data_IF_886506592189
#
_entry.id   IF_886506592189
#
_cell.length_a   1.000
_cell.length_b   1.000
_cell.length_c   1.000
_cell.angle_alpha   90.00
_cell.angle_beta   90.00
_cell.angle_gamma   90.00
#
_symmetry.space_group_name_H-M   'P 1'
#
loop_
_entity.id
_entity.type
_entity.pdbx_description
1 polymer ?
#
# COMPACT_ATOMS: atom_id res chain seq x y z
N UNK A 1 -1.10 37.63 11.35
CA UNK A 1 -0.85 36.46 10.39
C UNK A 1 -1.81 35.60 11.04
N UNK A 2 -2.13 34.72 10.22
CA UNK A 2 -2.36 33.28 10.72
C UNK A 2 -1.62 32.47 11.16
N UNK A 3 -1.77 31.95 12.49
CA UNK A 3 -0.80 30.77 12.89
C UNK A 3 -0.88 29.56 11.86
N UNK A 4 0.08 29.06 11.67
CA UNK A 4 0.49 27.87 10.87
C UNK A 4 -0.66 26.39 11.72
N UNK A 5 -0.94 25.85 11.01
CA UNK A 5 -1.58 24.84 11.55
C UNK A 5 -0.52 23.89 12.39
N UNK A 6 -1.00 23.39 13.29
CA UNK A 6 -0.19 22.62 14.37
C UNK A 6 0.84 21.99 13.64
N UNK A 7 0.21 20.78 13.07
CA UNK A 7 1.25 19.98 12.08
C UNK A 7 1.82 20.11 10.55
N UNK A 8 1.77 21.76 10.32
CA UNK A 8 1.92 22.13 9.07
C UNK A 8 3.80 22.27 9.35
N UNK A 9 4.47 22.65 10.40
CA UNK A 9 5.88 22.91 10.40
C UNK A 9 6.63 21.26 10.57
N UNK A 10 5.82 20.43 11.57
CA UNK A 10 6.84 19.14 11.50
C UNK A 10 6.41 18.41 10.22
N UNK A 11 5.13 18.57 9.43
CA UNK A 11 5.25 17.96 8.46
C UNK A 11 6.15 18.80 6.65
N UNK A 12 6.11 20.16 6.77
CA UNK A 12 7.05 20.31 6.13
C UNK A 12 8.80 19.98 6.56
N UNK A 13 8.90 19.86 7.44
CA UNK A 13 10.61 19.27 7.88
C UNK A 13 10.91 17.61 8.02
N UNK A 14 9.54 17.23 7.93
CA UNK A 14 9.43 15.89 7.69
C UNK A 14 9.64 15.50 6.24
N UNK A 15 8.76 16.10 5.74
CA UNK A 15 8.63 15.91 3.65
C UNK A 15 9.93 16.06 3.40
N UNK A 16 11.06 17.72 3.53
CA UNK A 16 11.87 17.68 3.00
C UNK A 16 12.68 16.76 3.13
N UNK A 17 12.95 16.58 4.74
CA UNK A 17 14.22 15.47 4.65
C UNK A 17 14.19 13.97 4.06
N UNK A 18 12.83 13.56 4.00
CA UNK A 18 12.45 12.17 3.01
C UNK A 18 12.54 12.35 1.65
N UNK A 19 12.37 13.54 1.37
CA UNK A 19 12.44 13.86 0.41
C UNK A 19 14.16 13.81 -0.38
N UNK A 20 14.37 14.43 0.14
CA UNK A 20 16.17 14.74 0.46
C UNK A 20 16.91 13.32 0.18
N UNK A 21 16.02 12.78 1.49
CA UNK A 21 16.82 11.41 1.43
C UNK A 21 16.38 10.61 0.34
N UNK A 22 15.50 10.89 -0.45
CA UNK A 22 15.26 9.48 -0.99
C UNK A 22 15.89 10.16 -2.61
N UNK A 23 15.72 11.57 -2.89
CA UNK A 23 16.74 11.86 -4.18
C UNK A 23 18.11 11.54 -4.04
N UNK A 24 18.87 11.59 -2.69
CA UNK A 24 20.15 12.19 -2.58
C UNK A 24 20.51 10.15 -2.67
N UNK A 25 19.63 9.47 -1.97
CA UNK A 25 20.13 7.42 -1.44
C UNK A 25 19.72 7.33 -2.83
N UNK A 26 19.30 7.56 -3.75
CA UNK A 26 19.00 7.19 -5.31
C UNK A 26 19.90 7.76 -6.34
N UNK A 27 20.61 8.38 -5.82
CA UNK A 27 21.65 9.41 -6.94
C UNK A 27 22.95 9.04 -6.82
N UNK A 28 23.83 9.81 -7.16
CA UNK A 28 25.24 9.37 -7.05
C UNK A 28 25.69 10.10 -5.61
N UNK A 29 25.24 10.18 -4.77
CA UNK A 29 25.36 11.04 -3.46
C UNK A 29 25.43 10.03 -1.92
N UNK A 30 24.66 8.82 -2.92
CA UNK A 30 24.34 8.15 -1.66
C UNK A 30 25.74 7.53 -0.55
N UNK A 31 26.66 7.02 -1.04
CA UNK A 31 27.69 6.84 -0.05
C UNK A 31 27.64 8.07 1.37
N UNK A 32 27.73 9.94 0.47
CA UNK A 32 27.90 10.55 1.69
C UNK A 32 26.69 10.69 2.37
N UNK A 33 25.26 10.65 2.09
CA UNK A 33 24.31 11.29 2.20
C UNK A 33 23.79 10.02 3.86
N UNK A 34 24.15 8.68 2.97
CA UNK A 34 23.90 7.71 3.89
C UNK A 34 23.72 7.80 5.85
N UNK A 35 25.22 8.34 6.03
CA UNK A 35 25.57 8.65 7.13
C UNK A 35 24.59 9.48 8.00
N UNK A 36 23.62 10.27 7.10
CA UNK A 36 22.77 10.97 7.92
C UNK A 36 21.95 10.59 8.51
N UNK A 37 21.81 9.44 7.98
CA UNK A 37 20.29 8.25 8.75
C UNK A 37 20.34 8.73 10.08
N UNK A 38 21.14 8.49 10.81
CA UNK A 38 20.98 8.58 12.46
C UNK A 38 20.54 9.91 12.77
N UNK A 39 20.76 11.54 12.04
CA UNK A 39 19.99 11.68 12.38
C UNK A 39 19.08 12.59 11.72
N UNK A 40 18.56 11.94 10.60
CA UNK A 40 16.98 11.84 10.26
C UNK A 40 16.39 10.58 11.09
N UNK A 41 16.57 9.35 12.14
CA UNK A 41 15.84 9.43 12.64
C UNK A 41 15.73 9.89 13.70
N UNK A 42 16.59 10.23 14.75
CA UNK A 42 16.55 11.30 16.24
C UNK A 42 15.57 12.35 15.42
N UNK A 43 15.86 13.37 14.55
CA UNK A 43 15.17 14.40 14.22
C UNK A 43 13.05 13.53 14.07
N UNK A 44 12.79 12.42 13.53
CA UNK A 44 11.68 11.82 13.10
C UNK A 44 10.93 11.51 14.67
N UNK A 45 12.12 11.03 15.29
CA UNK A 45 11.34 10.54 17.18
C UNK A 45 11.42 11.77 17.37
N UNK A 46 12.45 12.93 17.49
CA UNK A 46 11.93 13.84 17.96
C UNK A 46 10.17 14.51 18.00
N UNK A 47 10.29 15.01 16.74
CA UNK A 47 9.08 15.56 16.31
C UNK A 47 7.73 14.88 16.34
N UNK A 48 7.70 13.10 15.95
CA UNK A 48 6.95 12.37 16.63
C UNK A 48 6.45 12.44 18.14
N UNK A 49 7.49 12.68 19.20
CA UNK A 49 7.42 12.90 20.24
C UNK A 49 6.95 14.51 20.77
N UNK A 50 7.55 15.01 19.98
CA UNK A 50 6.80 16.50 20.34
C UNK A 50 5.49 16.60 19.80
N UNK A 51 4.84 16.10 18.91
CA UNK A 51 3.40 16.32 18.62
C UNK A 51 2.59 15.18 19.70
N UNK A 52 3.08 14.44 20.03
CA UNK A 52 2.45 13.21 21.06
C UNK A 52 1.99 13.58 22.27
N UNK A 53 3.35 14.69 22.39
CA UNK A 53 3.23 15.73 23.88
C UNK A 53 2.57 14.58 25.05
N UNK A 54 3.72 13.61 25.23
CA UNK A 54 3.76 12.31 25.97
C UNK A 54 3.83 12.59 27.74
N UNK A 55 3.09 12.21 28.20
CA UNK A 55 2.58 12.16 29.80
C UNK A 55 3.75 11.55 30.18
N UNK A 56 3.81 11.40 31.88
CA UNK A 56 5.07 10.51 31.85
C UNK A 56 5.26 9.36 31.83
N UNK A 57 3.82 8.72 32.13
CA UNK A 57 3.09 7.33 31.59
C UNK A 57 3.72 6.86 30.24
N UNK A 58 3.73 7.58 29.31
CA UNK A 58 4.13 7.25 27.87
C UNK A 58 5.44 7.61 27.54
N UNK A 59 6.13 8.46 28.70
CA UNK A 59 7.37 8.55 28.39
C UNK A 59 7.96 7.17 29.03
N UNK A 60 7.87 6.44 30.01
CA UNK A 60 7.88 5.23 30.86
C UNK A 60 7.67 4.19 29.22
N UNK A 61 6.68 4.03 28.52
CA UNK A 61 5.85 3.48 27.79
C UNK A 61 7.18 3.70 26.56
N UNK A 62 7.71 4.76 26.46
CA UNK A 62 8.83 5.19 25.16
C UNK A 62 10.05 4.66 25.32
N UNK A 63 10.51 4.55 26.66
CA UNK A 63 11.84 4.38 27.05
C UNK A 63 11.57 2.92 27.51
N UNK A 64 10.91 2.22 27.83
CA UNK A 64 10.45 1.07 27.52
C UNK A 64 10.69 -0.16 26.25
N UNK A 65 10.11 1.07 25.23
CA UNK A 65 10.22 -0.01 24.17
C UNK A 65 11.26 0.49 23.14
N UNK A 66 12.33 1.68 23.28
CA UNK A 66 13.60 1.80 22.77
C UNK A 66 14.60 0.80 24.29
N UNK A 67 14.92 0.94 25.25
CA UNK A 67 15.60 -0.03 25.87
C UNK A 67 15.46 -1.47 25.74
N UNK A 68 14.21 -2.27 25.73
CA UNK A 68 13.87 -3.60 25.77
C UNK A 68 14.13 -3.93 24.34
N UNK A 69 13.92 -3.09 22.97
CA UNK A 69 14.31 -3.74 21.65
C UNK A 69 14.90 -3.94 21.28
N UNK A 70 16.12 -2.50 21.93
CA UNK A 70 17.57 -2.50 21.96
C UNK A 70 18.36 -3.90 22.28
N UNK A 71 17.86 -4.03 23.45
CA UNK A 71 18.10 -5.41 24.06
C UNK A 71 17.74 -7.03 23.37
N UNK A 72 16.53 -6.90 22.87
CA UNK A 72 16.17 -7.84 22.16
C UNK A 72 16.97 -8.15 21.01
N UNK A 73 17.46 -6.96 20.46
CA UNK A 73 17.95 -6.75 18.71
C UNK A 73 19.63 -7.44 19.11
N UNK A 74 20.21 -6.49 20.68
CA UNK A 74 21.58 -7.49 20.87
C UNK A 74 21.34 -8.84 21.32
N UNK A 75 20.76 -9.65 22.06
CA UNK A 75 20.24 -10.80 22.25
C UNK A 75 20.29 -11.09 20.62
N UNK A 76 19.55 -10.92 19.66
CA UNK A 76 19.08 -11.25 18.44
C UNK A 76 20.73 -11.43 17.47
N UNK A 77 21.35 -10.40 17.54
CA UNK A 77 23.03 -10.43 17.08
C UNK A 77 24.13 -11.67 17.06
N UNK A 78 24.23 -11.42 18.78
CA UNK A 78 24.91 -12.55 19.41
C UNK A 78 24.28 -13.43 19.31
N UNK A 79 23.18 -14.06 19.51
CA UNK A 79 22.54 -15.80 19.47
C UNK A 79 22.33 -16.37 17.96
N UNK A 80 21.89 -15.05 17.28
CA UNK A 80 21.29 -15.90 15.90
C UNK A 80 19.93 -16.19 16.06
N UNK A 81 19.68 -16.42 17.61
CA UNK A 81 18.16 -17.17 17.68
C UNK A 81 17.05 -16.53 17.40
N UNK A 82 17.07 -15.29 17.66
CA UNK A 82 15.62 -14.88 17.48
C UNK A 82 15.37 -13.98 16.01
N UNK A 83 16.49 -13.98 15.54
CA UNK A 83 16.32 -13.25 13.75
C UNK A 83 16.69 -13.97 12.85
N UNK A 84 17.85 -14.72 12.78
CA UNK A 84 18.50 -15.18 12.13
C UNK A 84 19.99 -14.73 12.63
N UNK A 85 21.20 -15.39 11.68
CA UNK A 85 22.48 -14.95 11.51
C UNK A 85 22.37 -13.47 10.31
N UNK A 86 22.85 -12.46 11.45
CA UNK A 86 23.17 -11.09 10.71
C UNK A 86 23.95 -10.01 11.45
N UNK A 87 24.29 -9.33 10.69
CA UNK A 87 25.58 -8.28 11.48
C UNK A 87 25.03 -6.57 11.31
N UNK A 88 25.05 -5.53 11.47
CA UNK A 88 25.36 -4.23 11.71
C UNK A 88 26.47 -3.69 10.75
N UNK A 89 25.83 -2.83 9.70
CA UNK A 89 27.05 -1.92 9.52
C UNK A 89 27.25 -0.48 10.04
N UNK A 90 27.96 0.44 9.43
CA UNK A 90 28.89 2.01 10.85
C UNK A 90 27.42 2.84 10.35
N UNK A 91 26.57 2.80 8.77
CA UNK A 91 25.54 3.88 8.67
C UNK A 91 24.79 4.24 10.26
N UNK A 92 23.84 3.42 10.84
CA UNK A 92 23.45 3.80 12.28
C UNK A 92 24.08 4.24 12.74
N UNK A 93 25.48 4.77 12.84
CA UNK A 93 26.03 5.29 13.91
C UNK A 93 26.85 4.08 15.11
N UNK A 94 26.89 4.70 16.00
CA UNK A 94 27.38 3.99 17.35
C UNK A 94 26.70 2.64 17.90
N UNK A 95 27.84 1.96 17.66
CA UNK A 95 26.88 0.67 18.32
C UNK A 95 27.37 0.13 19.87
N UNK A 96 26.73 -0.25 20.22
CA UNK A 96 27.71 -0.91 21.97
C UNK A 96 27.14 -2.57 21.27
N UNK A 97 27.64 -3.04 22.08
CA UNK A 97 27.70 -4.80 21.86
C UNK A 97 26.88 -5.46 20.71
N UNK A 98 27.99 -4.50 19.37
CA UNK A 98 27.76 -4.76 18.13
C UNK A 98 26.22 -4.60 17.53
N UNK A 99 25.58 -3.61 18.40
CA UNK A 99 24.21 -3.24 18.21
C UNK A 99 24.63 -1.62 18.02
N UNK A 100 23.48 -1.03 16.81
CA UNK A 100 23.33 0.22 16.68
C UNK A 100 22.37 0.66 17.84
N UNK A 101 22.59 1.65 19.09
CA UNK A 101 21.86 2.42 19.82
C UNK A 101 20.45 3.14 19.07
N UNK A 102 20.69 3.23 17.49
CA UNK A 102 19.19 3.93 16.96
C UNK A 102 18.15 3.14 16.77
N UNK A 103 18.86 1.58 16.87
CA UNK A 103 17.74 0.63 16.37
C UNK A 103 16.64 0.45 17.40
N UNK A 104 16.89 0.90 18.61
CA UNK A 104 16.08 1.12 19.39
C UNK A 104 15.16 2.21 19.33
N UNK A 105 15.75 3.08 18.74
CA UNK A 105 14.86 4.36 18.41
C UNK A 105 14.75 4.44 17.09
N UNK A 106 14.35 3.34 16.23
CA UNK A 106 13.66 2.89 15.00
C UNK A 106 12.72 1.88 15.55
N UNK A 107 12.73 1.41 16.57
CA UNK A 107 11.41 0.20 16.91
C UNK A 107 10.49 1.15 17.90
N UNK A 108 10.76 2.47 18.54
CA UNK A 108 10.24 3.42 19.12
C UNK A 108 9.33 4.32 17.91
N UNK A 109 9.69 4.80 17.43
CA UNK A 109 9.57 5.33 16.07
C UNK A 109 8.13 4.80 15.00
N UNK A 110 8.45 3.73 15.20
CA UNK A 110 7.45 2.31 14.09
C UNK A 110 6.13 2.01 15.48
N UNK A 111 6.44 1.65 16.89
CA UNK A 111 5.40 2.03 17.52
C UNK A 111 4.65 3.09 18.48
N UNK A 112 5.45 4.15 18.20
CA UNK A 112 4.41 5.18 18.33
C UNK A 112 3.73 5.51 16.95
N UNK A 113 4.30 5.23 15.91
CA UNK A 113 3.56 5.37 14.68
C UNK A 113 2.02 4.78 14.72
N UNK A 114 2.69 3.20 14.61
CA UNK A 114 1.56 2.47 14.28
C UNK A 114 0.42 2.44 15.50
N UNK A 115 0.63 2.73 16.98
CA UNK A 115 0.09 2.69 17.73
C UNK A 115 -1.50 3.46 17.80
N UNK A 116 -0.96 4.87 17.88
CA UNK A 116 -1.69 5.53 17.43
C UNK A 116 -2.87 5.69 15.87
N UNK A 117 -2.25 5.09 14.84
CA UNK A 117 -2.81 4.61 13.82
C UNK A 117 -4.16 3.62 14.06
N UNK A 118 -3.49 2.54 14.57
CA UNK A 118 -4.67 1.26 15.01
C UNK A 118 -5.11 1.84 15.97
N UNK A 119 -5.44 2.37 17.06
CA UNK A 119 -6.24 3.52 18.01
C UNK A 119 -7.55 4.14 17.45
N UNK A 120 -7.71 4.44 16.21
CA UNK A 120 -8.43 4.97 15.27
C UNK A 120 -9.22 4.29 14.65
N UNK A 121 -9.39 2.81 14.60
CA UNK A 121 -9.80 1.89 14.16
C UNK A 121 -10.73 1.35 15.07
N UNK A 122 -10.77 1.85 16.77
CA UNK A 122 -11.74 1.25 17.76
C UNK A 122 -11.86 0.17 17.97
N UNK A 123 -10.71 -1.53 17.58
CA UNK A 123 -11.17 -2.26 17.53
C UNK A 123 -11.12 -3.16 19.06
N UNK A 124 -11.43 -4.23 18.83
CA UNK A 124 -11.00 -5.18 20.62
C UNK A 124 -9.27 -4.79 20.25
N UNK A 125 -8.95 -5.27 21.73
CA UNK A 125 -8.17 -4.52 22.32
C UNK A 125 -6.81 -5.96 21.04
N UNK A 126 -7.31 -7.20 21.15
CA UNK A 126 -6.75 -8.37 20.64
C UNK A 126 -6.86 -8.07 19.58
N UNK A 127 -7.92 -7.55 18.46
CA UNK A 127 -7.84 -7.57 16.80
C UNK A 127 -6.74 -5.98 16.95
N UNK A 128 -6.83 -4.92 17.41
CA UNK A 128 -5.73 -3.85 17.70
C UNK A 128 -4.13 -4.58 17.72
N UNK A 129 -4.02 -5.46 18.45
CA UNK A 129 -2.17 -6.25 18.56
C UNK A 129 -2.48 -6.93 16.97
N UNK A 130 -2.88 -7.90 17.14
CA UNK A 130 -2.87 -8.26 15.57
C UNK A 130 -2.88 -7.63 13.86
N UNK A 131 -3.69 -6.89 14.14
CA UNK A 131 -3.49 -5.63 13.41
C UNK A 131 -2.16 -4.99 13.47
N UNK A 132 -1.95 -4.34 14.30
CA UNK A 132 -0.55 -3.51 14.57
C UNK A 132 0.73 -4.31 14.33
N UNK A 133 0.35 -5.51 14.93
CA UNK A 133 1.71 -6.73 14.83
C UNK A 133 1.78 -7.06 13.32
N UNK A 134 0.80 -7.05 12.32
CA UNK A 134 0.52 -7.41 10.88
C UNK A 134 1.93 -6.29 10.21
N UNK A 135 0.99 -5.07 10.30
CA UNK A 135 1.59 -3.65 9.79
C UNK A 135 3.34 -3.75 10.71
N UNK A 136 3.57 -4.23 11.28
CA UNK A 136 4.92 -3.96 11.46
C UNK A 136 6.02 -5.04 10.91
N UNK A 137 4.92 -6.21 10.76
CA UNK A 137 5.86 -7.48 9.34
C UNK A 137 5.64 -6.84 8.20
N UNK A 138 4.92 -5.82 7.63
CA UNK A 138 4.54 -5.00 6.44
C UNK A 138 5.76 -4.50 6.29
N UNK A 139 6.08 -3.40 7.28
CA UNK A 139 7.41 -2.65 7.64
C UNK A 139 8.48 -3.35 7.05
N UNK A 140 8.29 -3.99 7.85
CA UNK A 140 9.91 -4.62 8.44
C UNK A 140 9.87 -5.70 6.60
N UNK A 141 9.15 -6.03 6.01
CA UNK A 141 9.82 -6.56 4.79
C UNK A 141 9.88 -5.47 3.79
N UNK A 142 9.25 -4.56 4.30
CA UNK A 142 9.69 -3.79 2.59
C UNK A 142 11.17 -2.72 3.35
N UNK A 143 11.79 -2.58 4.44
CA UNK A 143 13.00 -2.12 5.05
C UNK A 143 14.07 -2.89 4.61
N UNK A 144 13.74 -4.49 4.66
CA UNK A 144 14.31 -5.17 4.60
C UNK A 144 15.65 -4.61 3.21
N UNK A 145 15.22 -4.88 2.12
CA UNK A 145 16.02 -4.86 0.75
C UNK A 145 16.68 -3.60 0.83
N UNK A 146 16.07 -2.19 1.47
CA UNK A 146 16.68 -1.15 1.39
C UNK A 146 17.90 -0.99 2.40
N UNK A 147 17.33 -1.29 3.75
CA UNK A 147 18.78 -1.86 4.42
C UNK A 147 20.11 -2.64 4.04
N UNK A 148 19.53 -3.95 3.66
CA UNK A 148 20.76 -4.48 3.10
C UNK A 148 21.91 -3.63 2.27
N UNK A 149 20.88 -3.21 0.83
CA UNK A 149 21.15 -1.99 -0.13
C UNK A 149 21.83 -0.47 0.56
N UNK A 150 21.78 -0.55 1.07
CA UNK A 150 22.24 1.00 1.95
C UNK A 150 23.43 0.54 3.11
N UNK A 151 23.76 -0.70 3.28
CA UNK A 151 24.61 -1.30 4.34
C UNK A 151 24.17 -0.84 6.01
N UNK A 152 22.39 -1.17 6.12
CA UNK A 152 22.18 -0.73 7.17
C UNK A 152 22.81 -2.09 8.24
N UNK A 153 22.42 -3.09 7.64
CA UNK A 153 22.45 -4.47 8.21
C UNK A 153 22.85 -5.55 6.88
N UNK A 154 23.62 -6.64 6.62
CA UNK A 154 23.62 -7.55 6.30
C UNK A 154 23.36 -9.00 6.76
N UNK A 155 22.64 -9.72 5.88
CA UNK A 155 22.13 -11.55 6.40
C UNK A 155 23.09 -12.23 5.87
N UNK A 156 23.28 -13.82 6.76
CA UNK A 156 23.96 -14.61 6.16
C UNK A 156 23.16 -15.15 5.06
N UNK A 157 24.09 -14.88 4.03
CA UNK A 157 23.93 -15.46 2.53
C UNK A 157 22.93 -14.90 1.91
N UNK A 158 22.82 -13.29 2.29
CA UNK A 158 21.72 -12.48 1.85
C UNK A 158 20.71 -12.59 1.31
N UNK A 159 20.14 -13.39 2.18
CA UNK A 159 18.80 -14.28 2.66
C UNK A 159 18.02 -13.77 4.09
N UNK A 160 17.00 -12.76 4.21
CA UNK A 160 15.92 -12.80 5.31
C UNK A 160 15.73 -13.99 5.11
N UNK A 161 15.47 -14.68 6.60
CA UNK A 161 14.81 -15.92 6.85
C UNK A 161 14.32 -15.30 7.31
N UNK A 162 12.80 -16.38 6.86
CA UNK A 162 11.44 -16.50 7.75
C UNK A 162 11.39 -16.19 9.19
N UNK A 163 11.83 -16.79 9.66
CA UNK A 163 12.24 -16.45 11.36
C UNK A 163 12.07 -15.40 11.71
N UNK A 164 13.09 -14.08 10.92
CA UNK A 164 12.93 -12.75 11.07
C UNK A 164 11.48 -12.26 11.26
N UNK A 165 10.94 -12.45 10.27
CA UNK A 165 9.55 -11.90 9.92
C UNK A 165 8.32 -12.19 10.95
N UNK A 166 8.77 -13.35 11.49
CA UNK A 166 7.97 -14.29 12.52
C UNK A 166 8.12 -13.20 14.24
N UNK A 167 9.64 -12.83 14.24
CA UNK A 167 9.70 -12.81 14.82
C UNK A 167 9.57 -11.25 15.36
N UNK A 168 9.86 -10.43 14.05
CA UNK A 168 9.30 -8.92 13.89
C UNK A 168 7.57 -9.18 14.89
N UNK A 169 7.02 -9.99 14.36
CA UNK A 169 5.41 -9.91 14.67
C UNK A 169 5.43 -10.51 16.17
N UNK A 170 6.14 -11.52 16.79
CA UNK A 170 5.83 -11.58 17.98
C UNK A 170 6.46 -10.49 18.55
N UNK A 171 7.40 -9.54 18.49
CA UNK A 171 7.86 -8.85 19.55
C UNK A 171 7.47 -7.51 19.35
N UNK A 172 6.51 -7.16 18.11
CA UNK A 172 5.24 -6.11 17.83
C UNK A 172 4.12 -6.58 18.71
N UNK A 173 3.72 -7.86 18.88
CA UNK A 173 2.56 -7.98 19.08
C UNK A 173 2.55 -7.91 20.70
N UNK A 174 3.71 -8.18 21.11
CA UNK A 174 4.37 -7.63 23.10
C UNK A 174 4.36 -6.10 23.02
N UNK A 175 4.66 -5.22 22.56
CA UNK A 175 4.58 -4.32 22.29
C UNK A 175 3.15 -3.42 22.36
N UNK A 176 2.62 -4.27 21.02
CA UNK A 176 1.09 -3.66 20.98
C UNK A 176 0.01 -4.15 22.11
N UNK A 177 0.18 -5.28 23.09
CA UNK A 177 -0.39 -5.81 23.53
C UNK A 177 -0.13 -4.61 25.27
N UNK A 178 1.20 -4.16 25.43
CA UNK A 178 1.15 -3.34 26.63
C UNK A 178 1.01 -2.03 26.16
N UNK A 179 0.96 -1.40 24.47
CA UNK A 179 0.12 -0.29 24.59
C UNK A 179 -1.30 -0.02 24.23
N UNK A 180 -1.76 -1.15 24.26
CA UNK A 180 -3.08 -1.37 24.47
C UNK A 180 -4.06 -1.44 25.38
N UNK A 181 -3.38 -2.23 26.42
CA UNK A 181 -3.75 -2.45 27.96
C UNK A 181 -2.93 -1.15 28.66
N UNK A 182 -1.84 -0.49 28.56
CA UNK A 182 -0.95 0.55 29.40
C UNK A 182 -1.94 1.82 29.28
N UNK A 183 -1.75 3.29 30.38
CA UNK A 183 -2.65 3.88 29.76
C UNK A 183 -1.70 5.00 29.35
N UNK A 184 -1.43 4.53 28.34
CA UNK A 184 -0.41 5.40 27.32
C UNK A 184 -1.23 6.35 26.52
N UNK A 185 -1.04 7.53 26.30
CA UNK A 185 -1.21 8.85 24.83
C UNK A 185 -1.66 8.00 23.94
N UNK A 186 -2.68 8.05 23.23
CA UNK A 186 -2.66 7.16 21.57
C UNK A 186 -3.12 8.69 20.71
N UNK A 187 -3.57 9.38 21.24
CA UNK A 187 -3.43 10.64 20.10
C UNK A 187 -2.53 11.48 19.57
N UNK A 188 -2.15 10.75 18.36
CA UNK A 188 -0.98 11.74 17.37
C UNK A 188 -1.61 11.65 15.77
N UNK A 189 -1.95 12.80 15.32
CA UNK A 189 -2.19 12.85 14.07
C UNK A 189 -0.83 13.10 12.94
N UNK A 190 0.46 13.43 13.64
CA UNK A 190 1.55 13.25 13.23
C UNK A 190 2.00 11.75 12.75
N UNK A 191 1.55 10.95 13.66
CA UNK A 191 1.75 9.37 13.62
C UNK A 191 1.82 8.90 12.14
N UNK A 192 0.35 9.17 11.44
CA UNK A 192 0.05 8.38 10.69
C UNK A 192 1.15 9.29 9.33
N UNK A 193 1.15 10.36 9.67
CA UNK A 193 2.20 10.67 8.50
C UNK A 193 3.53 10.35 8.50
N UNK A 194 4.44 10.16 9.47
CA UNK A 194 5.50 9.59 9.72
C UNK A 194 5.45 8.50 9.37
N UNK A 195 4.87 7.30 10.23
CA UNK A 195 5.36 5.66 9.29
C UNK A 195 4.99 6.06 7.39
N UNK A 196 3.70 6.98 7.27
CA UNK A 196 3.18 7.36 5.30
C UNK A 196 4.96 8.07 4.34
N UNK A 197 5.46 8.49 5.41
CA UNK A 197 6.94 9.33 4.94
C UNK A 197 7.72 7.92 4.62
N UNK A 198 8.03 7.31 5.25
CA UNK A 198 8.84 5.97 6.07
C UNK A 198 8.67 5.18 5.06
N UNK A 199 7.13 4.84 4.68
CA UNK A 199 6.82 3.72 3.65
C UNK A 199 6.81 4.51 1.81
N UNK A 200 6.40 5.48 1.92
CA UNK A 200 7.24 6.31 0.77
C UNK A 200 8.14 6.31 0.45
N UNK A 201 9.45 6.47 1.62
CA UNK A 201 10.76 6.74 1.05
C UNK A 201 11.51 5.10 0.72
N UNK A 202 10.89 4.17 1.83
CA UNK A 202 11.50 2.92 1.23
C UNK A 202 11.24 2.66 -0.02
N UNK A 203 10.02 2.41 -0.49
CA UNK A 203 9.22 2.29 -1.34
C UNK A 203 10.05 2.85 -2.65
N UNK A 204 10.06 4.30 -2.46
CA UNK A 204 10.46 4.73 -3.60
C UNK A 204 12.10 4.10 -4.06
N UNK A 205 12.89 4.19 -3.15
CA UNK A 205 14.14 4.17 -3.05
C UNK A 205 14.31 2.10 -3.74
N UNK A 206 13.55 1.26 -3.29
CA UNK A 206 13.03 0.34 -3.80
C UNK A 206 13.24 0.20 -5.48
N UNK A 207 12.37 1.20 -5.81
CA UNK A 207 11.87 1.25 -6.96
C UNK A 207 12.95 2.12 -8.23
N UNK A 208 13.67 3.16 -7.48
CA UNK A 208 14.66 3.63 -8.17
C UNK A 208 16.27 3.14 -8.10
N UNK A 209 16.42 1.79 -7.15
CA UNK A 209 17.42 1.04 -6.88
C UNK A 209 16.66 -0.17 -8.15
N UNK A 210 15.75 -0.25 -7.85
CA UNK A 210 14.97 -1.59 -9.36
C UNK A 210 15.78 -1.31 -10.57
N UNK A 211 17.09 -0.25 -10.92
CA UNK A 211 18.06 -0.60 -11.94
C UNK A 211 19.47 -0.39 -11.85
N UNK A 212 19.57 -0.82 -10.03
CA UNK A 212 20.88 -1.17 -9.72
C UNK A 212 20.84 -2.45 -8.55
N UNK A 213 20.41 -3.44 -8.74
CA UNK A 213 20.43 -5.08 -8.18
C UNK A 213 19.34 -4.92 -7.13
N UNK A 214 18.55 -4.04 -6.53
CA UNK A 214 17.68 -4.49 -5.71
C UNK A 214 16.08 -4.68 -6.38
N UNK A 215 16.30 -6.09 -7.64
CA UNK A 215 15.42 -6.16 -8.44
C UNK A 215 14.31 -7.22 -7.76
N UNK A 216 14.85 -7.95 -6.52
CA UNK A 216 13.97 -8.66 -5.67
C UNK A 216 12.72 -8.40 -5.38
N UNK A 217 12.73 -6.81 -5.18
CA UNK A 217 11.51 -6.17 -4.36
C UNK A 217 11.06 -5.37 -4.72
N UNK A 218 11.15 -5.69 -5.94
CA UNK A 218 10.04 -4.63 -7.26
C UNK A 218 9.04 -4.39 -7.45
N UNK A 219 8.01 -5.74 -7.17
CA UNK A 219 7.06 -6.17 -6.91
C UNK A 219 6.15 -5.64 -5.73
N UNK A 220 6.70 -6.30 -4.75
CA UNK A 220 6.42 -5.64 -3.58
C UNK A 220 6.36 -4.49 -2.89
N UNK A 221 7.13 -3.88 -3.22
CA UNK A 221 7.66 -1.99 -3.22
C UNK A 221 6.40 -1.65 -4.17
N UNK A 222 6.48 -1.95 -5.36
CA UNK A 222 5.07 -1.50 -6.16
C UNK A 222 4.12 -1.66 -5.26
N UNK A 223 3.68 -2.58 -4.90
CA UNK A 223 2.17 -2.82 -3.95
C UNK A 223 2.22 -1.79 -2.71
N UNK A 224 2.70 -1.87 -2.06
CA UNK A 224 3.28 -0.99 -0.59
C UNK A 224 3.50 -0.14 -0.88
N UNK A 225 4.13 0.72 -1.48
CA UNK A 225 3.66 2.00 -2.57
C UNK A 225 2.19 2.55 -2.99
N UNK A 226 1.33 2.09 -3.62
CA UNK A 226 0.19 2.14 -3.85
C UNK A 226 -0.38 2.05 -2.72
N UNK A 227 -0.47 1.04 -1.97
CA UNK A 227 -1.20 0.97 -0.77
C UNK A 227 -1.38 2.30 0.12
N UNK A 228 0.09 2.63 0.50
CA UNK A 228 0.92 4.20 1.34
C UNK A 228 -0.49 4.89 1.43
N UNK A 229 -0.26 5.67 0.47
CA UNK A 229 -1.43 6.97 0.23
C UNK A 229 -2.57 6.61 0.87
N UNK A 230 -3.74 5.66 0.20
CA UNK A 230 -4.47 5.55 0.68
C UNK A 230 -5.19 5.35 1.69
N UNK A 231 -4.10 4.20 2.45
CA UNK A 231 -4.12 3.69 3.87
C UNK A 231 -3.97 4.84 4.96
N UNK A 232 -2.91 5.48 4.19
CA UNK A 232 -3.08 6.95 5.77
C UNK A 232 -4.01 7.57 5.86
N UNK A 233 -4.49 7.76 4.69
CA UNK A 233 -5.68 8.87 4.20
C UNK A 233 -6.81 8.14 4.49
N UNK A 234 -7.09 7.27 4.69
CA UNK A 234 -8.51 6.33 5.07
C UNK A 234 -9.00 6.81 6.19
N UNK A 235 -8.35 7.39 7.41
CA UNK A 235 -8.63 8.10 8.36
C UNK A 235 -8.94 9.71 8.43
N UNK A 236 -8.80 10.32 6.97
CA UNK A 236 -9.11 11.98 6.77
C UNK A 236 -10.66 11.84 7.47
N UNK A 237 -10.43 12.61 8.49
CA UNK A 237 -12.23 12.91 8.90
C UNK A 237 -13.15 13.28 7.83
N UNK A 238 -12.72 13.62 7.16
CA UNK A 238 -13.69 14.58 5.96
C UNK A 238 -14.08 13.56 4.94
N UNK A 239 -13.71 11.77 5.24
CA UNK A 239 -13.99 11.01 4.41
C UNK A 239 -14.23 10.24 4.86
N UNK A 240 -13.43 9.55 5.89
CA UNK A 240 -13.93 8.15 6.85
C UNK A 240 -13.84 7.82 6.16
N UNK A 241 -13.10 6.81 5.38
CA UNK A 241 -13.14 5.31 4.65
C UNK A 241 -12.97 4.17 5.18
N UNK A 242 -12.38 4.49 6.47
CA UNK A 242 -11.98 3.55 7.40
C UNK A 242 -13.53 2.75 7.99
N UNK A 243 -14.46 3.76 7.78
CA UNK A 243 -15.86 3.21 8.25
C UNK A 243 -16.48 2.41 7.40
N UNK A 244 -16.14 2.34 6.12
CA UNK A 244 -16.71 2.02 4.69
C UNK A 244 -15.90 0.47 4.27
N UNK A 245 -15.14 0.40 5.28
CA UNK A 245 -14.42 -1.18 4.87
C UNK A 245 -15.01 -2.17 5.04
N UNK A 246 -16.26 -2.49 5.30
CA UNK A 246 -16.73 -3.52 5.20
C UNK A 246 -17.35 -3.80 3.67
N UNK A 247 -18.00 -2.50 3.78
CA UNK A 247 -18.32 -2.62 1.97
C UNK A 247 -17.21 -2.93 0.93
N UNK A 248 -16.41 -2.61 1.77
CA UNK A 248 -15.08 -1.96 0.53
C UNK A 248 -14.35 -4.40 0.33
N UNK A 249 -14.11 -4.89 1.94
CA UNK A 249 -13.32 -5.88 1.60
C UNK A 249 -14.71 -6.74 1.14
N UNK A 250 -15.44 -6.71 1.22
CA UNK A 250 -16.98 -7.61 0.15
C UNK A 250 -16.48 -7.50 -0.75
N UNK A 251 -16.45 -5.74 -1.76
CA UNK A 251 -16.27 -6.12 -2.91
C UNK A 251 -15.25 -6.65 -2.80
N UNK A 252 -13.81 -6.22 -2.29
CA UNK A 252 -12.49 -6.67 -2.62
C UNK A 252 -12.25 -8.62 -2.63
N UNK A 253 -12.96 -9.00 -1.45
CA UNK A 253 -13.40 -10.31 -1.65
C UNK A 253 -13.61 -10.91 -2.93
N UNK A 254 -14.91 -10.49 -3.18
CA UNK A 254 -15.68 -11.32 -4.18
C UNK A 254 -14.93 -10.97 -5.57
N UNK A 255 -14.17 -9.62 -5.92
CA UNK A 255 -13.33 -9.50 -6.90
C UNK A 255 -12.03 -10.80 -6.84
N UNK A 256 -11.26 -10.50 -5.64
CA UNK A 256 -10.38 -11.23 -5.85
C UNK A 256 -10.06 -13.09 -6.02
N UNK A 257 -11.48 -13.53 -5.20
CA UNK A 257 -11.72 -14.84 -5.83
C UNK A 257 -11.88 -14.73 -7.55
N UNK A 258 -12.68 -13.83 -8.05
CA UNK A 258 -12.87 -14.10 -9.51
C UNK A 258 -11.91 -14.00 -10.06
N UNK A 259 -10.73 -12.82 -10.08
CA UNK A 259 -9.69 -12.71 -10.47
C UNK A 259 -8.65 -13.89 -9.86
N UNK A 260 -8.05 -14.19 -8.48
CA UNK A 260 -7.35 -15.16 -8.37
C UNK A 260 -7.45 -16.23 -9.19
N UNK A 261 -8.78 -16.77 -9.75
CA UNK A 261 -9.00 -18.24 -10.06
C UNK A 261 -8.70 -18.20 -11.30
N UNK A 262 -8.85 -16.48 -12.26
CA UNK A 262 -8.34 -16.34 -13.26
C UNK A 262 -6.93 -16.35 -13.81
N UNK A 263 -6.11 -15.66 -12.75
CA UNK A 263 -4.83 -15.25 -12.92
C UNK A 263 -4.24 -16.68 -13.15
N UNK A 264 -4.57 -17.62 -11.92
CA UNK A 264 -3.63 -19.06 -11.92
C UNK A 264 -3.89 -19.39 -13.29
N UNK A 265 -5.40 -19.39 -13.85
CA UNK A 265 -5.43 -19.98 -15.13
C UNK A 265 -4.52 -19.98 -16.22
N UNK A 266 -4.56 -18.43 -16.43
CA UNK A 266 -3.79 -17.90 -17.39
C UNK A 266 -2.30 -17.77 -17.24
N UNK A 267 -1.77 -17.75 -16.23
CA UNK A 267 -0.45 -17.96 -15.40
C UNK A 267 -0.25 -19.39 -16.02
N UNK A 268 -1.23 -20.55 -15.77
CA UNK A 268 -0.66 -21.67 -16.24
C UNK A 268 -1.11 -22.15 -17.92
N UNK A 269 -1.38 -21.01 -18.10
CA UNK A 269 -1.96 -21.21 -20.35
C UNK A 269 -1.01 -20.42 -20.29
N UNK A 270 0.08 -19.88 -19.91
CA UNK A 270 1.42 -18.60 -20.50
C UNK A 270 0.59 -17.61 -20.90
N UNK A 271 -0.33 -17.11 -20.96
CA UNK A 271 -1.21 -15.50 -21.65
C UNK A 271 -0.24 -14.71 -20.97
N UNK A 272 0.05 -14.84 -19.71
CA UNK A 272 1.30 -13.67 -19.11
C UNK A 272 1.79 -14.26 -17.68
N UNK A 273 3.19 -14.08 -17.60
CA UNK A 273 3.67 -14.48 -16.48
C UNK A 273 4.34 -13.60 -15.44
N UNK A 274 5.15 -13.89 -14.39
CA UNK A 274 6.32 -13.24 -14.18
C UNK A 274 7.43 -13.93 -14.27
N UNK A 275 8.09 -12.41 -13.55
CA UNK A 275 10.08 -12.56 -14.10
C UNK A 275 10.29 -12.70 -12.49
N UNK A 276 11.09 -14.07 -12.20
CA UNK A 276 11.66 -14.24 -11.02
C UNK A 276 12.32 -13.16 -10.29
N UNK A 277 13.31 -13.03 -11.26
CA UNK A 277 14.28 -11.56 -10.96
C UNK A 277 13.42 -10.20 -9.99
N UNK A 278 11.66 -10.13 -10.01
CA UNK A 278 11.49 -9.67 -9.43
C UNK A 278 10.81 -9.53 -8.28
N UNK A 279 10.80 -10.83 -8.17
CA UNK A 279 9.76 -11.45 -6.49
C UNK A 279 10.60 -12.07 -5.82
N UNK A 280 10.05 -11.87 -4.39
CA UNK A 280 10.71 -11.76 -3.26
C UNK A 280 10.61 -13.65 -2.63
N UNK A 281 10.05 -14.48 -3.91
CA UNK A 281 10.03 -15.71 -3.53
C UNK A 281 8.43 -16.64 -3.19
N UNK A 282 8.08 -16.46 -2.25
CA UNK A 282 7.15 -17.59 -1.74
C UNK A 282 5.83 -17.01 -3.21
N UNK A 283 4.66 -18.95 -3.12
CA UNK A 283 4.11 -18.73 -4.06
C UNK A 283 2.83 -19.51 -3.79
N UNK A 284 1.76 -19.04 -4.19
CA UNK A 284 0.44 -19.16 -3.61
C UNK A 284 -0.14 -19.95 -4.82
N UNK A 285 -0.32 -21.34 -5.01
CA UNK A 285 -1.43 -21.34 -6.11
C UNK A 285 -0.79 -20.96 -7.63
N UNK A 286 0.46 -21.29 -7.52
CA UNK A 286 1.72 -20.64 -8.85
C UNK A 286 1.55 -19.30 -8.92
N UNK A 287 0.67 -18.51 -8.29
CA UNK A 287 0.56 -16.69 -8.25
C UNK A 287 2.35 -16.41 -6.96
N UNK A 288 2.96 -15.52 -7.78
CA UNK A 288 3.74 -14.90 -6.74
C UNK A 288 3.09 -13.99 -5.56
N UNK A 289 3.23 -14.29 -4.16
CA UNK A 289 2.78 -13.71 -2.89
C UNK A 289 2.26 -12.36 -3.44
N UNK A 290 2.95 -11.45 -4.14
CA UNK A 290 2.72 -9.85 -4.54
C UNK A 290 1.80 -9.68 -5.57
N UNK A 291 1.54 -11.30 -6.52
CA UNK A 291 0.37 -10.66 -7.45
C UNK A 291 -1.12 -10.92 -6.52
N UNK A 292 -0.84 -11.86 -5.46
CA UNK A 292 -2.22 -12.19 -4.76
C UNK A 292 -2.41 -10.38 -3.37
N UNK A 293 -1.31 -10.00 -3.52
CA UNK A 293 -1.48 -8.94 -2.61
C UNK A 293 -1.99 -7.37 -3.30
N UNK A 294 -1.84 -7.51 -4.93
CA UNK A 294 -2.11 -6.47 -5.64
C UNK A 294 -3.41 -7.03 -5.66
N UNK A 295 -4.31 -8.23 -5.26
CA UNK A 295 -6.25 -8.19 -5.70
C UNK A 295 -6.47 -7.75 -4.26
N UNK A 296 -5.47 -7.10 -3.30
CA UNK A 296 -6.15 -6.30 -2.43
C UNK A 296 -5.54 -4.97 -2.69
N UNK A 297 -4.50 -4.65 -2.45
CA UNK A 297 -4.07 -3.66 -2.46
C UNK A 297 -4.70 -2.50 -3.70
N UNK A 298 -4.84 -2.94 -5.13
CA UNK A 298 -4.95 -1.94 -5.97
C UNK A 298 -6.51 -1.75 -5.88
N UNK A 299 -7.72 -3.01 -5.86
CA UNK A 299 -8.52 -2.15 -5.12
C UNK A 299 -9.45 -1.36 -4.14
N UNK A 300 -8.69 -1.81 -2.92
CA UNK A 300 -8.37 -0.71 -2.20
C UNK A 300 -8.11 0.45 -2.47
N UNK A 301 -6.92 0.78 -3.29
CA UNK A 301 -6.71 2.00 -3.54
C UNK A 301 -7.51 2.98 -4.77
N UNK A 302 -7.71 1.85 -5.71
CA UNK A 302 -8.90 2.36 -6.37
C UNK A 302 -10.03 3.01 -5.85
N UNK A 303 -10.10 2.03 -5.28
CA UNK A 303 -12.02 2.39 -4.55
C UNK A 303 -11.77 3.75 -3.62
N UNK A 304 -10.69 3.82 -2.90
CA UNK A 304 -10.48 5.09 -1.93
C UNK A 304 -10.41 6.26 -2.93
N UNK A 305 -10.16 6.61 -4.50
CA UNK A 305 -9.94 7.33 -5.38
C UNK A 305 -11.40 7.74 -5.58
N UNK A 306 -12.12 7.21 -5.95
CA UNK A 306 -13.52 6.87 -6.25
C UNK A 306 -14.13 7.01 -5.29
N UNK A 307 -14.08 7.15 -3.98
CA UNK A 307 -14.73 7.49 -3.04
C UNK A 307 -14.12 9.40 -2.49
N UNK A 308 -12.71 9.62 -2.97
CA UNK A 308 -12.59 11.20 -2.93
C UNK A 308 -13.14 11.99 -4.09
N UNK A 309 -13.73 11.18 -5.11
CA UNK A 309 -14.08 11.65 -6.28
C UNK A 309 -15.72 11.79 -6.04
N UNK A 310 -16.49 10.81 -5.03
CA UNK A 310 -17.50 11.41 -4.71
C UNK A 310 -17.60 12.38 -3.37
N UNK A 311 -16.62 12.57 -2.86
CA UNK A 311 -16.32 13.86 -1.83
C UNK A 311 -16.51 15.21 -2.44
N UNK A 312 -15.42 15.35 -3.50
CA UNK A 312 -14.89 16.60 -4.16
C UNK A 312 -15.87 16.87 -5.34
N UNK A 313 -16.51 16.01 -6.25
CA UNK A 313 -17.50 16.06 -7.12
C UNK A 313 -18.66 15.54 -6.52
N UNK A 314 -19.59 16.65 -5.98
CA UNK A 314 -21.11 16.15 -5.22
C UNK A 314 -21.80 15.83 -6.30
N UNK A 315 -21.91 16.45 -7.77
CA UNK A 315 -22.67 16.26 -8.74
C UNK A 315 -22.43 14.98 -9.61
N UNK A 316 -23.06 14.38 -10.43
CA UNK A 316 -23.03 13.30 -11.01
C UNK A 316 -22.85 14.11 -12.36
N UNK A 317 -21.36 13.98 -12.85
CA UNK A 317 -21.13 15.01 -14.02
C UNK A 317 -21.59 14.77 -15.09
N UNK A 318 -21.25 13.40 -14.82
CA UNK A 318 -21.46 12.13 -16.33
C UNK A 318 -22.46 11.76 -16.27
N UNK A 319 -23.50 11.91 -15.15
CA UNK A 319 -24.76 11.21 -14.75
C UNK A 319 -25.85 10.97 -16.39
N UNK A 320 -25.86 12.06 -17.41
CA UNK A 320 -26.57 12.15 -17.98
C UNK A 320 -26.19 11.33 -19.76
N UNK A 321 -24.90 11.10 -19.78
CA UNK A 321 -23.73 10.60 -20.53
C UNK A 321 -23.49 9.18 -20.32
N UNK A 322 -23.45 8.91 -18.99
CA UNK A 322 -23.14 7.85 -18.69
C UNK A 322 -23.93 6.29 -19.06
N UNK A 323 -24.96 6.16 -19.13
CA UNK A 323 -25.90 5.33 -20.08
C UNK A 323 -25.64 5.39 -21.41
N UNK A 324 -25.85 6.28 -22.14
CA UNK A 324 -25.53 5.99 -23.41
C UNK A 324 -23.88 5.68 -23.72
N UNK A 325 -23.31 6.32 -23.10
CA UNK A 325 -21.76 6.30 -23.64
C UNK A 325 -21.44 4.26 -22.78
N UNK A 326 -22.38 3.32 -22.02
CA UNK A 326 -22.14 2.45 -21.50
C UNK A 326 -22.76 1.53 -22.51
N UNK A 327 -23.70 2.02 -23.63
CA UNK A 327 -24.35 1.29 -24.41
C UNK A 327 -23.35 1.09 -25.65
N UNK A 328 -22.89 1.97 -25.70
CA UNK A 328 -21.76 2.02 -27.16
C UNK A 328 -20.71 1.54 -26.60
N UNK A 329 -20.00 1.69 -25.46
CA UNK A 329 -18.90 0.89 -25.18
C UNK A 329 -18.97 -0.63 -24.68
N UNK A 330 -20.71 -1.36 -24.72
CA UNK A 330 -21.08 -2.31 -24.76
C UNK A 330 -21.14 -3.15 -25.87
N UNK A 331 -21.19 -2.50 -27.12
CA UNK A 331 -21.33 -3.24 -28.49
C UNK A 331 -19.87 -3.03 -28.71
N UNK A 332 -18.69 -2.13 -28.34
CA UNK A 332 -17.58 -2.63 -28.87
C UNK A 332 -16.58 -3.42 -28.05
N UNK A 333 -17.07 -3.75 -26.50
CA UNK A 333 -16.13 -5.09 -26.35
C UNK A 333 -17.16 -6.03 -26.55
N UNK A 334 -18.57 -6.53 -27.04
CA UNK A 334 -19.28 -7.44 -27.62
C UNK A 334 -18.48 -7.67 -29.15
N UNK A 335 -18.10 -7.17 -29.70
CA UNK A 335 -17.68 -6.89 -31.10
C UNK A 335 -16.57 -7.66 -30.72
N UNK A 336 -15.63 -6.76 -30.68
CA UNK A 336 -13.83 -6.97 -29.83
C UNK A 336 -14.36 -8.36 -29.75
N UNK A 337 -14.19 -8.55 -28.57
CA UNK A 337 -14.37 -10.27 -28.05
C UNK A 337 -14.74 -11.02 -28.54
N UNK A 338 -15.93 -11.31 -29.40
CA UNK A 338 -16.30 -12.37 -30.83
C UNK A 338 -15.66 -12.24 -31.83
N UNK A 339 -15.10 -10.98 -32.39
CA UNK A 339 -13.93 -10.72 -33.70
C UNK A 339 -12.56 -11.83 -32.94
N UNK A 340 -12.12 -11.56 -31.73
CA UNK A 340 -10.65 -11.93 -31.30
C UNK A 340 -11.46 -13.11 -30.40
N UNK A 341 -12.00 -13.82 -30.89
CA UNK A 341 -12.05 -15.12 -29.67
C UNK A 341 -11.22 -16.22 -29.92
N UNK A 342 -10.25 -15.83 -30.69
CA UNK A 342 -8.95 -17.11 -30.65
C UNK A 342 -7.54 -16.58 -29.86
N UNK A 343 -8.06 -15.38 -29.40
CA UNK A 343 -6.96 -14.64 -28.48
C UNK A 343 -7.70 -14.59 -26.69
N UNK A 344 -7.40 -15.21 -26.32
CA UNK A 344 -8.15 -15.81 -25.32
C UNK A 344 -7.77 -14.31 -23.88
N UNK A 345 -7.26 -14.03 -24.00
CA UNK A 345 -6.98 -12.80 -23.41
C UNK A 345 -8.13 -11.61 -23.51
N UNK A 346 -7.98 -11.19 -24.80
CA UNK A 346 -8.86 -9.92 -25.49
C UNK A 346 -10.25 -10.28 -25.58
N UNK A 347 -10.40 -11.80 -25.86
CA UNK A 347 -11.82 -12.77 -25.79
C UNK A 347 -12.55 -12.71 -24.49
N UNK A 348 -11.87 -13.23 -23.44
CA UNK A 348 -12.19 -13.30 -21.83
C UNK A 348 -12.76 -11.78 -21.56
N UNK A 349 -11.38 -10.78 -21.60
CA UNK A 349 -11.38 -9.61 -20.68
C UNK A 349 -12.45 -8.50 -21.17
N UNK A 350 -13.02 -8.83 -22.91
CA UNK A 350 -13.86 -7.86 -22.85
C UNK A 350 -15.17 -8.50 -23.04
N UNK A 351 -15.68 -10.01 -23.31
CA UNK A 351 -16.84 -10.78 -23.00
C UNK A 351 -17.07 -10.35 -21.44
N UNK A 352 -16.50 -10.31 -20.45
CA UNK A 352 -16.35 -10.41 -19.19
C UNK A 352 -17.03 -8.85 -18.59
N UNK A 353 -16.08 -8.28 -19.02
CA UNK A 353 -16.09 -6.43 -19.18
C UNK A 353 -17.84 -6.11 -19.56
N UNK A 354 -17.79 -6.74 -20.96
CA UNK A 354 -19.26 -6.45 -21.21
C UNK A 354 -20.54 -7.30 -20.63
N UNK A 355 -20.61 -8.61 -19.97
CA UNK A 355 -21.28 -8.89 -19.44
C UNK A 355 -21.88 -8.35 -18.20
N UNK A 356 -20.63 -7.97 -17.29
CA UNK A 356 -21.30 -7.03 -16.03
C UNK A 356 -21.55 -5.74 -16.38
N UNK A 357 -20.95 -5.33 -17.22
CA UNK A 357 -21.33 -3.42 -17.74
C UNK A 357 -23.11 -3.53 -18.44
N UNK A 358 -23.35 -4.86 -18.90
CA UNK A 358 -25.10 -5.38 -19.21
C UNK A 358 -26.18 -5.73 -18.36
N UNK A 359 -25.30 -6.31 -17.45
CA UNK A 359 -26.08 -6.10 -15.94
C UNK A 359 -26.18 -5.10 -15.12
N UNK A 360 -25.28 -4.47 -15.45
CA UNK A 360 -25.46 -2.63 -14.83
C UNK A 360 -26.41 -1.53 -15.76
N UNK A 361 -26.70 -1.84 -16.61
CA UNK A 361 -27.34 -0.83 -17.73
C UNK A 361 -28.57 -1.33 -17.58
N UNK A 362 -29.17 -2.96 -17.76
CA UNK A 362 -30.25 -3.81 -18.33
C UNK A 362 -30.83 -4.06 -16.69
N UNK A 363 -30.15 -4.71 -16.12
CA UNK A 363 -31.10 -5.46 -14.70
C UNK A 363 -30.97 -4.85 -13.46
N UNK A 364 -29.54 -4.07 -13.19
CA UNK A 364 -29.09 -3.04 -12.04
C UNK A 364 -30.02 -2.05 -12.12
N UNK A 365 -29.78 -1.25 -13.26
CA UNK A 365 -30.15 0.04 -13.65
C UNK A 365 -29.56 0.77 -13.18
N UNK A 366 -27.93 1.19 -12.62
CA UNK A 366 -27.24 1.27 -11.26
C UNK A 366 -27.07 3.11 -11.33
N UNK A 367 -27.70 3.54 -10.09
CA UNK A 367 -27.56 5.41 -10.46
C UNK A 367 -26.34 6.13 -10.12
N UNK A 368 -25.25 5.04 -9.67
CA UNK A 368 -23.86 5.57 -9.98
C UNK A 368 -23.07 5.77 -10.66
N UNK A 369 -23.57 4.84 -12.07
CA UNK A 369 -22.75 4.62 -13.39
C UNK A 369 -21.77 6.02 -13.96
N UNK A 370 -22.42 6.76 -14.03
CA UNK A 370 -21.30 8.68 -14.29
C UNK A 370 -20.88 8.65 -13.38
N UNK A 371 -20.83 8.36 -11.84
CA UNK A 371 -19.54 8.66 -11.00
C UNK A 371 -18.60 7.46 -10.63
N UNK A 372 -18.88 6.28 -11.09
CA UNK A 372 -18.14 5.42 -11.82
C UNK A 372 -17.28 6.14 -12.53
N UNK A 373 -17.54 5.91 -14.24
CA UNK A 373 -16.93 6.18 -15.11
C UNK A 373 -15.91 7.65 -14.86
N UNK A 374 -16.63 8.40 -14.09
CA UNK A 374 -15.81 9.27 -13.44
C UNK A 374 -14.56 8.68 -12.76
N UNK A 375 -14.79 8.09 -11.66
CA UNK A 375 -13.82 7.75 -11.15
C UNK A 375 -12.77 6.62 -11.17
N UNK A 376 -13.32 5.67 -12.45
CA UNK A 376 -12.53 5.12 -13.36
C UNK A 376 -11.66 6.01 -14.52
N UNK A 377 -12.30 6.70 -15.06
CA UNK A 377 -11.12 8.07 -15.81
C UNK A 377 -9.87 8.05 -14.84
N UNK A 378 -10.46 8.66 -13.32
CA UNK A 378 -8.65 9.39 -12.78
C UNK A 378 -8.13 8.40 -12.19
N UNK A 379 -9.07 7.27 -12.12
CA UNK A 379 -7.91 5.18 -11.16
C UNK A 379 -6.76 5.66 -12.75
N UNK A 380 -7.31 5.80 -14.23
CA UNK A 380 -6.18 5.83 -15.41
C UNK A 380 -4.97 6.02 -15.40
N UNK A 381 -5.24 7.32 -14.29
CA UNK A 381 -3.92 8.07 -14.21
C UNK A 381 -2.71 7.22 -13.41
N UNK A 382 -3.23 7.14 -12.11
CA UNK A 382 -2.30 6.28 -11.74
C UNK A 382 -1.76 4.89 -11.83
N UNK A 383 -2.79 3.95 -12.65
CA UNK A 383 -2.78 3.01 -13.78
C UNK A 383 -1.68 3.06 -14.47
N UNK A 384 -1.71 4.35 -15.11
CA UNK A 384 -0.83 3.73 -16.38
C UNK A 384 0.80 4.19 -15.73
N UNK A 385 0.77 4.75 -14.97
CA UNK A 385 2.11 4.97 -13.73
C UNK A 385 2.82 3.59 -13.25
N UNK A 386 1.94 2.52 -12.58
CA UNK A 386 1.63 1.53 -11.41
C UNK A 386 2.01 0.56 -12.71
N UNK A 387 0.99 0.07 -14.03
CA UNK A 387 0.63 -1.05 -14.50
C UNK A 387 2.42 -0.49 -15.34
N UNK A 388 2.52 0.72 -16.00
CA UNK A 388 3.59 0.98 -16.83
C UNK A 388 4.76 0.24 -16.37
N UNK A 389 5.28 0.63 -14.81
CA UNK A 389 6.32 -0.31 -14.07
C UNK A 389 6.20 -1.72 -13.98
N UNK A 390 5.16 -1.90 -14.19
CA UNK A 390 5.13 -3.70 -14.01
C UNK A 390 5.22 -4.24 -15.32
N UNK A 391 4.93 -3.28 -16.31
CA UNK A 391 4.96 -3.96 -17.52
C UNK A 391 6.24 -4.01 -18.37
N UNK A 392 7.32 -3.03 -17.54
CA UNK A 392 8.50 -2.84 -18.08
C UNK A 392 9.05 -1.42 -18.30
N UNK A 393 7.89 -0.43 -17.77
CA UNK A 393 8.74 0.85 -17.92
C UNK A 393 9.51 1.14 -16.65
N UNK A 394 10.90 1.75 -17.08
CA UNK A 394 12.16 1.90 -16.48
C UNK A 394 12.60 0.71 -15.91
N UNK A 395 12.35 -0.72 -16.60
CA UNK A 395 12.65 -2.01 -16.22
C UNK A 395 13.42 -2.67 -17.64
N UNK A 396 14.74 -3.42 -17.43
CA UNK A 396 15.35 -4.06 -18.82
C UNK A 396 14.19 -5.14 -18.91
N UNK A 397 13.57 -5.65 -17.90
CA UNK A 397 12.63 -6.69 -18.59
C UNK A 397 11.57 -6.35 -17.70
N UNK A 398 9.84 -7.01 -17.90
CA UNK A 398 8.80 -6.64 -17.12
C UNK A 398 8.64 -7.53 -15.92
N UNK A 399 8.28 -6.84 -15.14
CA UNK A 399 7.69 -7.82 -13.95
C UNK A 399 7.05 -8.58 -14.14
N UNK A 400 5.39 -8.26 -15.36
CA UNK A 400 4.59 -8.87 -15.47
C UNK A 400 4.41 -9.05 -16.69
N UNK A 401 5.08 -10.00 -17.82
CA UNK A 401 5.02 -10.20 -19.04
C UNK A 401 4.04 -10.62 -19.74
N UNK A 402 3.41 -10.22 -21.06
CA UNK A 402 2.31 -10.95 -21.36
C UNK A 402 2.25 -11.43 -22.93
N UNK A 403 1.85 -12.36 -23.38
CA UNK A 403 2.11 -13.11 -24.66
C UNK A 403 1.07 -12.90 -25.34
N UNK A 404 1.99 -11.72 -26.73
CA UNK A 404 0.86 -10.97 -27.65
C UNK A 404 0.22 -12.16 -28.59
N UNK A 405 0.65 -13.39 -28.66
CA UNK A 405 -0.47 -14.17 -29.28
C UNK A 405 -1.77 -14.20 -28.49
N UNK A 406 -2.09 -14.22 -27.12
CA UNK A 406 -3.31 -13.84 -26.80
C UNK A 406 -3.79 -12.49 -26.35
N UNK A 407 -3.40 -11.77 -27.26
CA UNK A 407 -3.98 -9.99 -27.11
C UNK A 407 -3.80 -9.56 -28.39
N UNK A 408 -4.14 -8.28 -28.14
CA UNK A 408 -4.65 -7.66 -29.88
C UNK A 408 -3.06 -7.17 -30.10
N UNK A 409 -1.95 -7.13 -29.69
CA UNK A 409 -0.90 -6.63 -29.72
C UNK A 409 -0.70 -5.45 -29.89
N UNK A 410 -1.54 -4.63 -29.21
CA UNK A 410 -1.48 -3.18 -29.12
C UNK A 410 -1.63 -2.41 -27.83
N UNK A 411 -0.57 -1.26 -27.32
CA UNK A 411 -0.47 -1.39 -25.86
C UNK A 411 -0.32 0.37 -25.84
N UNK A 412 -0.46 1.02 -24.59
CA UNK A 412 -0.58 2.08 -24.22
C UNK A 412 1.14 2.67 -23.78
N UNK A 413 1.45 2.79 -24.03
CA UNK A 413 3.49 2.40 -23.49
C UNK A 413 3.82 1.07 -23.37
N UNK A 414 3.85 0.31 -21.96
CA UNK A 414 4.18 -0.94 -22.36
C UNK A 414 2.97 -1.54 -21.62
N UNK A 415 1.76 -1.27 -21.58
CA UNK A 415 0.77 -1.94 -21.27
C UNK A 415 -0.12 -2.29 -22.30
N UNK A 416 -0.19 -3.58 -21.93
CA UNK A 416 -1.83 -4.50 -22.90
C UNK A 416 -2.81 -3.31 -23.12
N UNK A 417 -3.53 -3.05 -24.17
CA UNK A 417 -4.70 -2.16 -24.27
C UNK A 417 -5.75 -2.84 -23.41
N UNK A 418 -5.73 -4.36 -23.11
CA UNK A 418 -6.97 -4.93 -22.62
C UNK A 418 -7.10 -4.57 -21.24
N UNK A 419 -5.51 -4.01 -20.37
CA UNK A 419 -5.35 -4.34 -19.19
C UNK A 419 -6.33 -3.17 -19.02
N UNK A 420 -6.26 -1.85 -19.55
CA UNK A 420 -8.17 -1.14 -18.99
C UNK A 420 -9.28 -1.89 -19.07
N UNK A 421 -9.85 -2.26 -19.96
CA UNK A 421 -10.95 -3.33 -20.04
C UNK A 421 -10.79 -4.09 -18.65
N UNK A 422 -9.59 -4.61 -18.58
CA UNK A 422 -9.38 -5.40 -17.44
C UNK A 422 -10.17 -4.69 -15.88
N UNK A 423 -9.01 -3.22 -15.91
CA UNK A 423 -9.86 -2.47 -14.73
C UNK A 423 -10.92 -2.29 -14.79
N UNK A 424 -11.90 -1.98 -15.93
CA UNK A 424 -13.03 -1.72 -16.10
C UNK A 424 -13.61 -2.88 -15.36
N UNK A 425 -13.86 -4.36 -15.26
CA UNK A 425 -14.16 -5.28 -14.67
C UNK A 425 -14.02 -5.15 -13.46
N UNK A 426 -12.88 -5.32 -13.40
CA UNK A 426 -12.09 -5.55 -12.22
C UNK A 426 -12.99 -4.66 -11.11
N UNK A 427 -12.83 -3.34 -11.49
CA UNK A 427 -13.40 -1.70 -10.35
C UNK A 427 -14.97 -2.03 -10.46
N UNK A 428 -15.66 -2.13 -11.26
CA UNK A 428 -16.88 -2.39 -11.70
C UNK A 428 -17.46 -3.34 -10.81
N UNK A 429 -16.84 -4.87 -10.75
CA UNK A 429 -17.01 -5.69 -9.96
C UNK A 429 -16.76 -5.45 -8.55
N UNK A 430 -16.18 -4.99 -8.16
CA UNK A 430 -15.44 -4.18 -6.49
C UNK A 430 -16.55 -3.41 -6.13
N UNK A 431 -16.52 -2.43 -6.54
CA UNK A 431 -17.47 -0.97 -6.63
C UNK A 431 -19.39 -1.33 -6.47
N UNK A 432 -19.21 -2.64 -7.36
CA UNK A 432 -21.41 -3.31 -7.00
C UNK A 432 -21.45 -3.59 -5.91
N UNK A 433 -20.65 -4.79 -5.13
CA UNK A 433 -20.65 -4.96 -3.80
C UNK A 433 -20.16 -3.42 -2.60
N UNK A 434 -19.12 -3.00 -2.66
CA UNK A 434 -19.14 -1.76 -2.17
C UNK A 434 -20.19 -0.81 -1.85
N UNK A 435 -21.09 -0.44 -2.88
CA UNK A 435 -22.41 0.19 -3.03
C UNK A 435 -23.09 -0.54 -2.13
N UNK A 436 -23.67 -1.95 -2.38
CA UNK A 436 -24.63 -2.08 -1.79
C UNK A 436 -24.87 -2.20 -0.24
N UNK A 437 -24.14 -2.02 0.86
CA UNK A 437 -24.35 -1.27 1.90
C UNK A 437 -24.60 0.20 2.32
N UNK A 438 -23.61 0.60 1.07
CA UNK A 438 -24.16 2.43 1.19
C UNK A 438 -25.25 2.67 0.82
N UNK A 439 -25.80 2.45 -0.36
CA UNK A 439 -27.41 2.28 -0.97
C UNK A 439 -28.35 1.51 0.36
N UNK A 440 -27.99 0.78 0.96
CA UNK A 440 -28.71 0.51 2.60
C UNK A 440 -28.64 1.93 3.62
N UNK A 441 -28.09 2.02 3.63
CA UNK A 441 -27.40 3.54 4.66
C UNK A 441 -27.95 4.58 4.67
N UNK A 442 -27.47 4.61 2.98
CA UNK A 442 -27.59 6.54 2.21
C UNK A 442 -28.77 6.62 1.78
N UNK A 443 -29.25 5.80 0.90
CA UNK A 443 -30.62 5.54 -0.33
C UNK A 443 -29.42 5.79 -1.65
N UNK A 444 -30.14 6.46 -2.59
CA UNK A 444 -29.72 6.64 -4.19
C UNK A 444 -28.86 8.18 -3.79
N UNK A 445 -28.18 8.43 -3.36
CA UNK A 445 -27.80 10.00 -3.00
C UNK A 445 -26.89 9.85 -1.58
N UNK A 446 -25.70 10.63 -2.21
CA UNK A 446 -24.82 11.09 -0.99
C UNK A 446 -25.23 11.26 0.05
N UNK A 447 -23.87 10.54 1.57
CA UNK A 447 -24.46 10.85 2.53
C UNK A 447 -25.02 12.65 2.82
N UNK A 448 -25.98 13.00 3.45
CA UNK A 448 -25.67 14.93 3.97
C UNK A 448 -24.80 14.97 4.76
N UNK A 449 -24.14 16.31 4.33
CA UNK A 449 -22.93 16.68 5.39
C UNK A 449 -23.81 17.28 6.19
N UNK A 450 -23.32 16.40 7.69
CA UNK A 450 -23.81 16.82 8.76
C UNK A 450 -22.86 18.27 8.91
N UNK A 451 -23.09 19.31 8.51
CA UNK A 451 -22.05 20.62 8.71
C UNK A 451 -22.29 20.50 10.38
N UNK A 452 -21.28 20.31 10.99
CA UNK A 452 -21.19 21.04 12.64
C UNK A 452 -20.76 22.71 12.66
N UNK A 453 -21.50 23.40 12.40
CA UNK A 453 -21.34 24.52 12.97
C UNK A 453 -20.43 26.10 11.97
N UNK A 454 -22.41 26.40 10.99
CA UNK A 454 -22.29 28.09 11.40
C UNK A 454 -23.16 28.46 12.64
N UNK A 455 -22.90 29.02 13.20
CA UNK A 455 -23.00 29.72 14.32
C UNK A 455 -22.54 28.98 15.81
#
# INVERSE_FOLDING_TARGET
MKSLPPLFVPTAILVILYTVGLVGLAGPWTEDLVYLTPYNLLITAGLLLWQARPDARTWAFALLVFVSSYLVETLGVHTGVIFGTYWYGDVLGAKLFDTPLLIGVNWLILVMSVGPLVARLQLPRWQSVLVAALIMVGVDMLIEPVAMHLGFWSWEEDVVPLRNYIAWGVVSAFYFALFFTLPVKRENDFAAIVLGAQLCFFAGIIMVSAARGMERFTYLALDLFTLSFPLIRSFEPRILYWRKWRGLFTGIGVMAVVFLIWDAIFTANGVWGFTPRYLTGPHIARLPLEEVLFFLVVPYSCTFIYEVMRYFVRRDVLGRIARPFCMALLVVLVVMGIWHIGRIYTAITFLCAAGLLSLHVFVLKSPYLGRFLLGYAVVLVPFVLVNGILTGTLLEEPVVWYNNAENLGIRVGTIPLEDSMYLLFFLLLTITFYELPLKRAYGDLPPPVEGCGAD
#
